data_IF_646655436249
#
_entry.id   IF_646655436249
#
_cell.length_a   1.000
_cell.length_b   1.000
_cell.length_c   1.000
_cell.angle_alpha   90.00
_cell.angle_beta   90.00
_cell.angle_gamma   90.00
#
_symmetry.space_group_name_H-M   'P 1'
#
loop_
_entity.id
_entity.type
_entity.pdbx_description
1 polymer ?
#
# COMPACT_ATOMS: atom_id res chain seq x y z
N UNK A 1 -13.01 -16.70 -9.70
CA UNK A 1 -11.66 -16.80 -9.04
C UNK A 1 -11.24 -17.61 -8.19
N UNK A 2 -9.82 -17.63 -7.93
CA UNK A 2 -9.21 -19.13 -6.74
C UNK A 2 -9.16 -17.94 -5.76
N UNK A 3 -9.39 -18.76 -4.89
CA UNK A 3 -9.08 -18.01 -3.12
C UNK A 3 -8.16 -17.13 -3.09
N UNK A 4 -7.84 -16.00 -2.46
CA UNK A 4 -6.52 -15.67 -1.97
C UNK A 4 -5.75 -15.63 -0.97
N UNK A 5 -4.50 -16.41 -1.02
CA UNK A 5 -3.80 -16.68 0.04
C UNK A 5 -2.94 -15.42 0.58
N UNK A 6 -2.51 -15.25 1.81
CA UNK A 6 -1.55 -14.14 2.22
C UNK A 6 -0.43 -14.85 3.15
N UNK A 7 0.70 -14.22 2.45
CA UNK A 7 2.08 -15.17 3.19
C UNK A 7 2.81 -14.07 3.44
N UNK A 8 4.23 -14.31 4.17
CA UNK A 8 4.96 -13.68 4.19
C UNK A 8 5.75 -13.75 3.20
N UNK A 9 6.10 -12.48 2.59
CA UNK A 9 7.06 -12.42 1.04
C UNK A 9 8.58 -13.11 1.52
N UNK A 10 9.45 -13.36 0.23
CA UNK A 10 10.78 -13.52 0.74
C UNK A 10 11.68 -13.06 -0.21
N UNK A 11 12.91 -13.08 -0.10
CA UNK A 11 13.90 -12.18 -0.45
C UNK A 11 13.99 -12.32 -1.40
N UNK A 12 13.38 -13.78 -2.49
CA UNK A 12 13.77 -14.01 -3.66
C UNK A 12 12.92 -13.49 -4.66
N UNK A 13 11.27 -12.63 -3.83
CA UNK A 13 10.72 -11.81 -4.08
C UNK A 13 10.37 -10.44 -4.34
N UNK A 14 11.59 -10.03 -4.56
CA UNK A 14 11.95 -8.23 -3.99
C UNK A 14 11.65 -7.57 -5.49
N UNK A 15 12.49 -8.37 -6.63
CA UNK A 15 11.76 -7.89 -7.92
C UNK A 15 10.28 -8.06 -8.60
N UNK A 16 9.72 -9.08 -7.49
CA UNK A 16 8.44 -9.49 -8.00
C UNK A 16 7.35 -7.89 -7.86
N UNK A 17 7.98 -7.73 -6.12
CA UNK A 17 7.06 -7.05 -5.87
C UNK A 17 7.18 -5.25 -6.17
N UNK A 18 8.88 -5.04 -6.97
CA UNK A 18 8.75 -4.03 -7.75
C UNK A 18 8.44 -3.98 -8.86
N UNK A 19 7.98 -4.85 -9.32
CA UNK A 19 6.92 -5.30 -10.70
C UNK A 19 5.73 -4.69 -10.39
N UNK A 20 4.59 -5.47 -8.91
CA UNK A 20 3.89 -5.13 -8.98
C UNK A 20 4.04 -3.27 -8.42
N UNK A 21 4.45 -2.65 -7.51
CA UNK A 21 4.76 -1.80 -7.54
C UNK A 21 4.37 -0.53 -8.73
N UNK A 22 5.36 -0.75 -9.63
CA UNK A 22 5.59 -0.59 -11.08
C UNK A 22 4.37 -0.12 -12.10
N UNK A 23 3.86 -1.62 -11.92
CA UNK A 23 2.59 -1.60 -12.69
C UNK A 23 1.55 -1.18 -12.03
N UNK A 24 1.26 -1.72 -10.51
CA UNK A 24 0.13 -0.44 -9.91
C UNK A 24 -0.08 0.79 -10.41
N UNK A 25 1.06 1.69 -9.98
CA UNK A 25 1.73 3.62 -10.31
C UNK A 25 1.23 3.02 -11.68
N UNK A 26 1.81 2.73 -12.66
CA UNK A 26 1.52 2.96 -14.11
C UNK A 26 0.50 2.64 -14.59
N UNK A 27 -0.50 1.85 -14.00
CA UNK A 27 -2.27 1.34 -14.37
C UNK A 27 -3.01 2.33 -14.25
N UNK A 28 -2.98 2.20 -12.54
CA UNK A 28 -4.50 2.97 -11.65
C UNK A 28 -4.24 4.42 -11.46
N UNK A 29 -2.52 4.87 -11.52
CA UNK A 29 -2.61 6.42 -11.29
C UNK A 29 -2.56 7.34 -12.34
N UNK A 30 -2.86 7.02 -13.92
CA UNK A 30 -2.58 7.98 -14.58
C UNK A 30 -4.05 8.76 -14.67
N UNK A 31 -5.09 8.48 -14.16
CA UNK A 31 -6.20 9.96 -13.79
C UNK A 31 -5.74 10.70 -12.99
N UNK A 32 -5.22 10.34 -11.75
CA UNK A 32 -4.71 11.47 -11.13
C UNK A 32 -3.49 12.23 -10.71
N UNK A 33 -2.48 11.66 -11.44
CA UNK A 33 -0.71 12.07 -11.78
C UNK A 33 -0.49 12.25 -13.17
N UNK A 34 -0.11 13.72 -13.42
CA UNK A 34 1.02 13.27 -14.74
C UNK A 34 2.00 12.57 -14.92
N UNK A 35 2.31 11.80 -16.64
CA UNK A 35 3.10 10.90 -16.58
C UNK A 35 4.61 11.69 -16.31
N UNK A 36 4.84 12.57 -15.75
CA UNK A 36 6.16 12.93 -15.50
C UNK A 36 6.11 12.87 -14.11
N UNK A 37 5.08 13.24 -13.70
CA UNK A 37 4.78 12.95 -11.77
C UNK A 37 5.20 11.13 -11.37
N UNK A 38 4.67 10.80 -12.27
CA UNK A 38 5.32 9.32 -12.42
C UNK A 38 6.03 8.47 -12.22
N UNK A 39 6.72 8.84 -13.62
CA UNK A 39 8.03 9.31 -13.79
C UNK A 39 8.84 9.33 -12.39
N UNK A 40 8.91 10.52 -12.52
CA UNK A 40 9.98 10.77 -11.02
C UNK A 40 9.43 10.60 -9.83
N UNK A 41 8.15 9.77 -9.73
CA UNK A 41 7.77 8.78 -8.29
C UNK A 41 8.90 7.62 -8.48
N UNK A 42 8.73 6.78 -9.98
CA UNK A 42 9.32 5.20 -10.22
C UNK A 42 10.65 5.62 -10.01
N UNK A 43 11.59 6.62 -10.47
CA UNK A 43 12.88 7.13 -10.87
C UNK A 43 13.83 6.72 -9.33
N UNK A 44 14.53 5.73 -9.79
CA UNK A 44 15.79 5.06 -8.55
C UNK A 44 14.98 4.25 -7.50
N UNK A 45 13.86 4.09 -8.13
CA UNK A 45 13.32 3.00 -7.07
C UNK A 45 14.16 1.72 -7.61
N UNK A 46 14.44 0.85 -6.45
CA UNK A 46 14.97 -0.51 -6.98
C UNK A 46 14.14 -1.63 -6.01
N UNK A 47 14.65 -2.98 -6.51
CA UNK A 47 13.95 -3.85 -5.57
C UNK A 47 14.84 -4.01 -3.92
N UNK A 48 15.70 -3.12 -3.59
CA UNK A 48 16.34 -3.45 -2.17
C UNK A 48 15.54 -2.28 -0.70
N UNK A 49 14.15 -1.70 -1.70
CA UNK A 49 13.85 -0.93 -0.92
C UNK A 49 12.59 -1.83 -0.02
N UNK A 50 12.82 -3.28 -0.68
CA UNK A 50 11.53 -4.13 0.25
C UNK A 50 12.97 -4.98 1.54
N UNK A 51 13.66 -5.18 1.29
CA UNK A 51 14.80 -5.44 1.84
C UNK A 51 14.30 -5.82 3.52
N UNK A 52 14.22 -4.58 3.84
CA UNK A 52 14.38 -4.19 5.93
C UNK A 52 12.60 -5.09 5.61
N UNK A 53 11.58 -4.33 5.17
CA UNK A 53 10.01 -5.11 5.61
C UNK A 53 10.29 -6.59 5.52
N UNK A 54 10.67 -7.14 4.56
CA UNK A 54 10.95 -8.63 4.35
C UNK A 54 11.30 -9.19 5.69
N UNK A 55 12.86 -8.87 5.85
CA UNK A 55 13.49 -9.17 6.91
C UNK A 55 12.61 -9.48 8.12
N UNK A 56 12.26 -8.04 8.19
CA UNK A 56 11.15 -8.08 9.80
C UNK A 56 10.13 -8.52 9.48
N UNK A 57 9.70 -8.73 8.59
CA UNK A 57 8.41 -10.00 8.42
C UNK A 57 7.11 -8.83 8.25
N UNK A 58 6.98 -7.49 8.12
CA UNK A 58 5.78 -6.54 7.69
C UNK A 58 6.05 -6.68 6.67
N UNK A 59 6.00 -7.56 5.47
CA UNK A 59 5.55 -7.56 4.07
C UNK A 59 4.90 -8.62 3.93
N UNK A 60 3.77 -8.66 3.17
CA UNK A 60 2.87 -9.66 3.11
C UNK A 60 2.14 -9.65 1.40
N UNK A 61 2.54 -10.98 0.95
CA UNK A 61 1.99 -11.26 -0.45
C UNK A 61 0.43 -11.37 -0.39
N UNK A 62 -0.45 -10.94 -1.26
CA UNK A 62 -1.90 -11.54 -1.63
C UNK A 62 -1.73 -12.56 -3.33
N UNK A 63 -1.98 -13.94 -2.78
CA UNK A 63 -1.38 -14.62 -4.49
C UNK A 63 -3.05 -15.20 -4.57
N UNK A 64 -2.83 -15.60 -5.86
CA UNK A 64 -4.36 -16.39 -6.70
C UNK A 64 -3.94 -17.03 -7.89
N UNK A 65 -2.88 -18.38 -7.91
CA UNK A 65 -1.79 -18.24 -7.24
C UNK A 65 -0.75 -17.28 -6.88
N UNK A 66 -0.53 -16.70 -8.31
CA UNK A 66 0.26 -15.53 -8.52
C UNK A 66 0.22 -14.77 -7.61
N UNK A 67 1.25 -14.08 -7.76
CA UNK A 67 1.50 -12.66 -6.91
C UNK A 67 -0.05 -11.34 -7.24
N UNK A 68 -0.63 -10.80 -6.41
CA UNK A 68 -1.80 -9.96 -7.37
C UNK A 68 -1.42 -8.71 -6.47
N UNK A 69 -0.60 -8.44 -5.49
CA UNK A 69 -0.57 -7.47 -4.56
C UNK A 69 -0.01 -7.50 -3.32
N UNK A 70 0.70 -6.64 -2.58
CA UNK A 70 1.42 -6.52 -1.50
C UNK A 70 1.10 -5.25 -0.55
N UNK A 71 1.05 -5.90 0.95
CA UNK A 71 1.10 -4.85 2.12
C UNK A 71 1.94 -4.67 2.52
N UNK A 72 2.83 -3.43 2.84
CA UNK A 72 4.06 -3.36 4.21
C UNK A 72 3.58 -2.64 5.09
N UNK A 73 3.68 -2.91 6.50
CA UNK A 73 3.39 -1.74 7.62
C UNK A 73 4.75 -1.60 8.34
N UNK A 74 4.38 -0.66 9.17
CA UNK A 74 5.46 0.17 9.66
C UNK A 74 4.92 -0.21 11.29
N UNK A 75 5.75 0.46 12.45
CA UNK A 75 5.15 0.51 13.76
C UNK A 75 4.01 1.23 14.21
N UNK A 76 3.25 2.28 13.43
CA UNK A 76 2.06 2.28 13.29
C UNK A 76 1.56 3.16 12.21
N UNK A 77 1.49 2.39 11.26
CA UNK A 77 1.01 3.21 9.64
C UNK A 77 1.13 2.04 8.81
N UNK A 78 0.57 2.09 7.46
CA UNK A 78 0.44 1.17 6.66
C UNK A 78 1.53 1.75 5.40
N UNK A 79 2.71 1.17 5.47
CA UNK A 79 3.81 2.03 4.34
C UNK A 79 3.38 2.10 2.76
N UNK A 80 2.83 0.84 2.29
CA UNK A 80 2.89 0.84 1.17
C UNK A 80 1.56 -0.45 0.79
N UNK A 81 0.56 -0.38 0.39
CA UNK A 81 -0.17 -0.94 -0.21
C UNK A 81 -1.08 -0.98 -1.83
N UNK A 82 0.08 -1.89 -2.93
CA UNK A 82 -0.32 -2.49 -3.95
C UNK A 82 -0.40 -2.97 -4.62
N UNK A 83 -1.57 -3.34 -5.67
CA UNK A 83 -2.13 -4.01 -6.55
C UNK A 83 -2.19 -4.20 -8.02
N UNK A 84 -2.14 -5.41 -8.76
CA UNK A 84 -1.88 -5.31 -10.02
C UNK A 84 -2.70 -4.50 -10.60
N UNK A 85 -2.82 -3.90 -11.49
CA UNK A 85 -3.93 -3.17 -12.38
C UNK A 85 -5.53 -4.57 -12.65
N UNK A 86 -5.04 -5.30 -13.23
CA UNK A 86 -5.98 -6.38 -13.70
C UNK A 86 -6.71 -6.99 -12.23
N UNK A 87 -6.26 -7.04 -10.75
CA UNK A 87 -6.48 -7.23 -9.49
C UNK A 87 -7.55 -6.20 -9.09
N UNK A 88 -7.55 -5.19 -9.84
CA UNK A 88 -8.41 -3.97 -9.60
C UNK A 88 -10.27 -4.35 -9.86
N UNK A 89 -10.86 -4.48 -8.43
CA UNK A 89 -12.10 -4.38 -8.10
C UNK A 89 -12.29 -5.94 -7.47
N UNK A 90 -10.93 -6.96 -7.47
CA UNK A 90 -11.47 -8.29 -7.14
C UNK A 90 -11.52 -8.49 -5.43
N UNK A 91 -11.15 -6.94 -4.86
CA UNK A 91 -11.04 -7.48 -3.31
C UNK A 91 -9.98 -7.92 -2.81
N UNK A 92 -8.59 -7.66 -3.82
CA UNK A 92 -7.49 -7.90 -3.22
C UNK A 92 -7.12 -6.97 -2.17
N UNK A 93 -7.03 -5.41 -2.61
CA UNK A 93 -6.90 -4.15 -1.57
C UNK A 93 -7.39 -4.83 -0.51
N UNK A 94 -8.91 -5.29 -0.42
CA UNK A 94 -9.24 -5.42 0.91
C UNK A 94 -8.95 -6.50 1.73
N UNK A 95 -8.95 -7.30 0.88
CA UNK A 95 -7.83 -8.32 2.41
C UNK A 95 -6.69 -8.28 2.84
N UNK A 96 -5.48 -7.42 1.82
CA UNK A 96 -4.11 -6.81 2.39
C UNK A 96 -4.47 -5.67 3.80
N UNK A 97 -5.86 -4.83 2.86
CA UNK A 97 -5.92 -3.66 4.32
C UNK A 97 -6.44 -4.12 5.27
N UNK A 98 -7.52 -5.43 5.71
CA UNK A 98 -8.06 -6.04 6.71
C UNK A 98 -6.49 -6.65 7.49
N UNK A 99 -5.83 -7.59 6.82
CA UNK A 99 -4.94 -8.23 7.13
C UNK A 99 -3.90 -7.10 8.42
N UNK A 100 -3.31 -6.30 7.55
CA UNK A 100 -2.51 -4.81 8.12
C UNK A 100 -3.31 -4.28 9.04
N UNK A 101 -4.47 -3.75 9.16
CA UNK A 101 -5.27 -3.29 10.26
C UNK A 101 -5.24 -4.27 11.18
N UNK A 102 -5.82 -5.72 10.90
CA UNK A 102 -5.74 -6.79 12.20
C UNK A 102 -4.38 -7.06 12.67
N UNK A 103 -3.33 -6.73 12.26
CA UNK A 103 -2.03 -6.91 12.64
C UNK A 103 -1.60 -5.62 13.31
N UNK A 104 -1.55 -4.44 13.21
CA UNK A 104 -1.22 -3.85 13.81
C UNK A 104 -2.13 -3.51 15.19
N UNK A 105 -3.79 -3.55 15.22
CA UNK A 105 -4.77 -3.59 15.99
C UNK A 105 -3.87 -5.02 17.29
N UNK A 106 -3.56 -5.69 16.54
CA UNK A 106 -3.34 -6.93 17.59
C UNK A 106 -2.03 -6.65 17.85
N UNK A 107 -1.08 -5.41 17.82
CA UNK A 107 -0.04 -5.32 18.37
C UNK A 107 -0.21 -4.37 19.58
N UNK A 108 -1.99 -3.97 19.38
CA UNK A 108 -1.99 -2.81 20.55
C UNK A 108 -2.32 -1.22 19.96
N UNK A 109 -2.34 -1.17 19.17
CA UNK A 109 -2.66 -0.14 17.99
C UNK A 109 -3.84 0.79 17.82
N UNK A 110 -4.48 1.22 18.90
CA UNK A 110 -5.98 1.93 18.71
C UNK A 110 -5.81 3.19 17.12
N UNK A 111 -4.87 3.63 16.68
CA UNK A 111 -4.74 4.51 15.36
C UNK A 111 -3.86 3.99 14.41
N UNK A 112 -4.05 4.22 13.13
CA UNK A 112 -2.92 3.97 12.06
C UNK A 112 -3.03 4.65 10.86
N UNK A 113 -1.88 5.32 10.67
CA UNK A 113 -1.58 6.26 9.68
C UNK A 113 -1.53 6.14 8.41
N UNK A 114 -1.78 6.60 7.37
CA UNK A 114 -0.93 6.38 5.95
C UNK A 114 -1.14 7.41 5.35
N UNK A 115 -0.13 7.78 4.14
CA UNK A 115 0.00 8.52 3.26
C UNK A 115 -0.64 7.82 2.14
N UNK A 116 -2.06 8.71 1.46
CA UNK A 116 -2.77 7.47 0.59
C UNK A 116 -2.49 8.75 -0.53
N UNK A 117 -1.76 8.02 -1.47
CA UNK A 117 -2.31 8.46 -3.07
C UNK A 117 -3.67 8.65 -3.76
N UNK A 118 -3.57 10.05 -4.52
CA UNK A 118 -5.21 10.40 -4.35
C UNK A 118 -5.83 9.26 -4.79
N UNK A 119 -5.09 8.39 -6.32
CA UNK A 119 -6.15 7.31 -6.58
C UNK A 119 -6.50 6.60 -5.52
N UNK A 120 -5.86 6.28 -4.32
CA UNK A 120 -6.32 5.17 -3.17
C UNK A 120 -7.21 5.81 -2.10
N UNK A 121 -7.29 7.17 -2.10
CA UNK A 121 -7.63 7.77 -0.94
C UNK A 121 -9.32 7.42 -1.10
N UNK A 122 -9.54 7.48 -1.68
CA UNK A 122 -11.65 6.77 -1.81
C UNK A 122 -11.52 5.69 -1.19
N UNK A 123 -10.54 4.68 -1.56
CA UNK A 123 -10.54 3.20 -1.35
C UNK A 123 -10.49 3.24 0.35
N UNK A 124 -9.87 3.72 1.22
CA UNK A 124 -9.17 4.10 2.29
C UNK A 124 -10.18 4.61 3.32
N UNK A 125 -11.09 5.36 1.90
CA UNK A 125 -12.42 6.51 2.99
C UNK A 125 -13.33 5.35 3.27
N UNK A 126 -13.89 4.63 2.30
CA UNK A 126 -14.92 3.53 2.14
C UNK A 126 -14.49 2.43 3.42
N UNK A 127 -13.61 2.71 3.64
CA UNK A 127 -12.65 0.83 4.32
C UNK A 127 -12.79 1.84 5.85
N UNK A 128 -12.80 3.17 5.91
CA UNK A 128 -13.14 3.92 7.81
C UNK A 128 -12.07 4.27 8.18
N UNK A 129 -11.50 4.96 7.03
CA UNK A 129 -9.81 6.00 6.78
C UNK A 129 -10.65 7.26 6.85
N UNK A 130 -10.60 8.46 7.95
CA UNK A 130 -10.56 9.47 7.70
C UNK A 130 -9.35 10.85 7.05
N UNK A 131 -9.87 11.52 6.34
CA UNK A 131 -8.69 12.24 5.91
C UNK A 131 -8.21 13.64 7.23
N UNK A 132 -7.01 13.72 7.23
CA UNK A 132 -6.63 14.78 8.20
C UNK A 132 -6.18 15.70 7.01
N UNK A 133 -5.59 15.89 6.61
CA UNK A 133 -4.96 16.82 5.22
C UNK A 133 -4.22 16.30 4.15
N UNK A 134 -4.43 17.45 3.42
CA UNK A 134 -3.72 17.48 1.97
C UNK A 134 -1.94 17.36 2.22
N UNK A 135 -1.44 16.62 1.94
CA UNK A 135 0.09 16.90 1.98
C UNK A 135 0.52 16.80 0.28
N UNK A 136 2.20 17.01 0.55
CA UNK A 136 3.16 16.43 -1.00
C UNK A 136 3.97 15.59 -0.18
N UNK A 137 3.95 14.13 -1.18
CA UNK A 137 5.06 13.56 -0.67
C UNK A 137 6.48 13.46 -1.17
N UNK A 138 6.53 13.43 0.00
CA UNK A 138 8.34 13.08 0.05
C UNK A 138 9.00 12.25 -1.67
N UNK A 139 8.29 11.43 -1.55
CA UNK A 139 8.67 10.19 -2.95
C UNK A 139 8.73 10.69 -4.39
N UNK A 140 7.76 11.74 -4.74
CA UNK A 140 7.89 12.80 -5.72
C UNK A 140 8.95 13.68 -6.36
N UNK A 141 9.87 14.19 -5.06
CA UNK A 141 11.04 14.97 -5.55
C UNK A 141 10.27 16.29 -5.57
N UNK A 142 11.15 17.54 -5.84
CA UNK A 142 10.97 18.53 -5.78
C UNK A 142 10.37 19.21 -7.24
N UNK A 143 11.05 18.26 -8.55
CA UNK A 143 10.87 19.13 -9.68
C UNK A 143 9.01 18.47 -10.28
N UNK A 144 8.81 17.28 -9.71
CA UNK A 144 7.50 16.67 -9.89
C UNK A 144 6.70 16.33 -8.92
N UNK A 145 6.32 17.17 -7.89
CA UNK A 145 5.53 17.23 -6.53
C UNK A 145 4.61 16.09 -6.80
N UNK A 146 4.45 15.30 -5.44
CA UNK A 146 3.00 14.38 -5.57
C UNK A 146 2.29 14.60 -4.64
N UNK A 147 1.28 15.10 -5.03
CA UNK A 147 0.10 15.47 -3.67
C UNK A 147 -0.22 14.22 -3.83
N UNK A 148 -0.40 13.91 -2.01
CA UNK A 148 -1.04 12.77 -1.35
C UNK A 148 -2.11 13.35 -0.22
N UNK A 149 -2.48 12.35 0.37
CA UNK A 149 -3.59 12.60 1.36
C UNK A 149 -3.65 12.44 2.80
N UNK A 150 -2.83 12.39 3.62
CA UNK A 150 -3.03 12.04 5.19
C UNK A 150 -4.42 11.86 5.48
N UNK A 151 -4.66 10.14 5.51
CA UNK A 151 -5.58 9.59 6.79
C UNK A 151 -5.03 8.89 7.70
N UNK A 152 -5.83 8.79 8.30
CA UNK A 152 -6.16 7.88 10.13
C UNK A 152 -7.47 6.97 10.12
N UNK A 153 -6.99 5.32 10.73
CA UNK A 153 -8.19 4.87 10.18
C UNK A 153 -7.87 4.69 12.56
N UNK A 154 -9.32 4.61 13.09
CA UNK A 154 -9.56 4.03 14.93
C UNK A 154 -9.96 3.26 14.79
N UNK A 155 -8.75 2.52 15.62
CA UNK A 155 -9.75 1.18 15.70
C UNK A 155 -10.84 0.77 16.77
N UNK A 156 -11.80 0.06 15.99
CA UNK A 156 -13.33 0.40 17.35
C UNK A 156 -13.22 0.12 18.41
N UNK A 157 -13.80 0.93 19.27
CA UNK A 157 -14.05 0.10 20.70
C UNK A 157 -14.17 -1.11 21.02
N UNK A 158 -13.05 -1.28 22.32
CA UNK A 158 -13.40 -3.08 22.40
C UNK A 158 -14.25 -3.68 22.71
N UNK A 159 -14.86 -4.61 22.14
CA UNK A 159 -15.71 -4.94 22.98
C UNK A 159 -15.70 -5.32 24.52
N UNK A 160 -16.41 -5.56 25.27
CA UNK A 160 -16.30 -6.07 26.61
C UNK A 160 -17.36 -6.41 27.28
#
# INVERSE_FOLDING_TARGET
MQALTLRLACMEERETLLQIHQASVQGLCTGQYTAEQIAHWLDGRDAHMYTQGIAQQRLWLACAPEPLGFVEISADSIDKLFILPQAAGLGVGKVLLTHALNTLHAQGLRHVVIEATLTAAPFYQKHGFRQLNAAISAHGGVEAPLPVVNMQWDAPPDAT
#
